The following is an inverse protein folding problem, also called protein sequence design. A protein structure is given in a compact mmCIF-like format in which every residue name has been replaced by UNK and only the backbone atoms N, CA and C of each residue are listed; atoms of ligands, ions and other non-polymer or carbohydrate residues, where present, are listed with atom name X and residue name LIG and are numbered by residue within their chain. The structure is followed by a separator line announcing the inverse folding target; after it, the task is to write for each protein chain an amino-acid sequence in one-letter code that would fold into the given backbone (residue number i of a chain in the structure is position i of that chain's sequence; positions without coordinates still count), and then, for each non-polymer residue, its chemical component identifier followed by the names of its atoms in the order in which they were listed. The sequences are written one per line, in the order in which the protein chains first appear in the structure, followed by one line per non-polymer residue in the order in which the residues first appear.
data_IF_754788233873
#
_entry.id   IF_754788233873
#
_cell.length_a   1.000
_cell.length_b   1.000
_cell.length_c   1.000
_cell.angle_alpha   90.00
_cell.angle_beta   90.00
_cell.angle_gamma   90.00
#
_symmetry.space_group_name_H-M   'P 1'
#
loop_
_entity.id
_entity.type
_entity.pdbx_description
1 polymer ?
#
# COMPACT_ATOMS: atom_id res chain seq x y z
N UNK A 1 -19.12 -8.07 8.98
CA UNK A 1 -18.02 -7.39 9.84
C UNK A 1 -18.39 -5.49 9.45
N UNK A 2 -18.11 -5.23 10.47
CA UNK A 2 -18.50 -3.67 10.36
C UNK A 2 -17.11 -2.48 10.96
N UNK A 3 -16.21 -3.54 11.64
CA UNK A 3 -15.09 -2.90 11.98
C UNK A 3 -13.84 -3.51 11.87
N UNK A 4 -12.68 -3.09 11.95
CA UNK A 4 -11.19 -3.79 11.71
C UNK A 4 -11.03 -4.25 10.07
N UNK A 5 -12.21 -4.29 9.29
CA UNK A 5 -11.96 -4.33 7.85
C UNK A 5 -10.36 -4.36 7.50
N UNK A 6 -9.29 -3.19 7.71
CA UNK A 6 -8.43 -3.46 6.78
C UNK A 6 -7.35 -4.70 7.74
N UNK A 7 -7.63 -4.85 8.75
CA UNK A 7 -6.80 -5.59 9.80
C UNK A 7 -6.99 -7.39 9.56
N UNK A 8 -8.47 -7.45 9.11
CA UNK A 8 -9.20 -8.51 8.55
C UNK A 8 -8.62 -8.67 7.58
N UNK A 9 -8.63 -8.12 6.79
CA UNK A 9 -8.30 -8.05 5.15
C UNK A 9 -7.05 -8.74 5.50
N UNK A 10 -5.74 -7.31 5.71
CA UNK A 10 -4.34 -8.25 6.09
C UNK A 10 -4.06 -9.69 6.66
N UNK A 11 -4.81 -10.14 7.56
CA UNK A 11 -4.90 -11.13 8.14
C UNK A 11 -5.16 -12.78 7.10
N UNK A 12 -6.07 -11.73 6.29
CA UNK A 12 -6.81 -13.00 5.79
C UNK A 12 -5.56 -13.34 4.19
N UNK A 13 -5.36 -12.28 3.82
CA UNK A 13 -3.80 -12.17 2.70
C UNK A 13 -2.61 -12.75 3.25
N UNK A 14 -2.28 -13.37 4.64
CA UNK A 14 -0.90 -13.60 5.35
C UNK A 14 -1.12 -15.06 5.09
N UNK A 15 -2.61 -15.72 5.06
CA UNK A 15 -3.45 -17.21 5.03
C UNK A 15 -2.26 -18.00 3.87
N UNK A 16 -2.05 -16.88 2.60
CA UNK A 16 -1.56 -17.29 1.19
C UNK A 16 -0.32 -17.12 1.43
N UNK A 17 0.66 -16.87 1.75
CA UNK A 17 2.03 -16.68 2.11
C UNK A 17 2.57 -17.46 3.04
N UNK A 18 3.84 -17.86 2.45
CA UNK A 18 4.26 -19.59 2.98
C UNK A 18 5.33 -18.64 4.73
N UNK A 19 5.51 -18.88 5.78
CA UNK A 19 6.08 -18.57 6.71
C UNK A 19 7.41 -18.23 6.51
N UNK A 20 8.56 -18.74 5.13
CA UNK A 20 10.11 -18.51 4.95
C UNK A 20 9.60 -17.60 4.09
N UNK A 21 8.78 -16.99 3.82
CA UNK A 21 8.68 -15.91 2.83
C UNK A 21 8.46 -14.37 3.96
N UNK A 22 10.00 -13.24 3.81
CA UNK A 22 9.67 -12.06 4.13
C UNK A 22 8.48 -11.34 3.42
N UNK A 23 7.21 -10.58 3.96
CA UNK A 23 5.95 -10.16 3.76
C UNK A 23 5.45 -9.24 4.23
N UNK A 24 5.45 -8.31 3.39
CA UNK A 24 4.72 -6.92 3.74
C UNK A 24 3.66 -6.82 2.65
N UNK A 25 2.00 -6.46 3.33
CA UNK A 25 1.36 -5.61 2.81
C UNK A 25 0.60 -4.46 3.25
N UNK A 26 1.05 -3.44 1.93
CA UNK A 26 0.36 -1.79 1.96
C UNK A 26 -0.94 -1.56 1.63
N UNK A 27 -1.91 -1.59 2.21
CA UNK A 27 -2.97 -1.25 2.22
C UNK A 27 -2.74 0.73 2.17
N UNK A 28 -3.19 0.87 0.66
CA UNK A 28 -3.20 2.08 0.11
C UNK A 28 -4.78 2.70 -0.57
N UNK A 29 -5.54 2.25 0.32
CA UNK A 29 -6.86 2.25 -1.11
C UNK A 29 -7.58 3.78 -0.30
N UNK A 30 -6.81 4.56 1.34
CA UNK A 30 -7.30 5.95 1.29
C UNK A 30 -6.34 7.00 0.34
N UNK A 31 -5.08 7.18 0.41
CA UNK A 31 -4.24 7.64 0.08
C UNK A 31 -3.84 7.81 -1.69
N UNK A 32 -4.36 6.50 -2.27
CA UNK A 32 -4.48 6.43 -3.53
C UNK A 32 -5.57 7.11 -4.77
N UNK A 33 -6.34 7.90 -3.78
CA UNK A 33 -7.81 8.51 -4.32
C UNK A 33 -8.26 9.66 -3.40
N UNK A 34 -8.08 9.84 -2.65
CA UNK A 34 -8.53 11.33 -1.79
C UNK A 34 -7.37 12.23 -2.13
N UNK A 35 -7.29 12.84 -3.08
CA UNK A 35 -6.32 13.95 -3.52
C UNK A 35 -7.25 15.34 -4.34
N UNK A 36 -6.58 16.49 -3.94
CA UNK A 36 -7.26 17.66 -4.60
C UNK A 36 -5.97 17.71 -5.92
N UNK A 37 -6.68 18.20 -7.19
CA UNK A 37 -5.10 18.79 -7.68
C UNK A 37 -4.09 19.50 -7.23
N UNK A 38 -2.73 18.96 -7.68
CA UNK A 38 -1.96 19.98 -7.52
C UNK A 38 -0.82 20.13 -8.85
N UNK A 39 0.12 20.74 -8.43
CA UNK A 39 1.46 20.90 -9.72
C UNK A 39 1.78 19.41 -10.11
N UNK A 40 2.14 18.68 -8.66
CA UNK A 40 2.95 17.56 -9.12
C UNK A 40 2.07 16.50 -9.29
N UNK A 41 0.55 15.86 -8.83
CA UNK A 41 -0.55 15.07 -9.08
C UNK A 41 -1.76 15.16 -9.63
N UNK A 42 -2.26 14.84 -10.39
CA UNK A 42 -3.91 14.77 -10.72
C UNK A 42 -4.52 14.35 -9.28
N UNK A 43 -5.63 14.97 -9.58
CA UNK A 43 -7.19 14.85 -8.34
C UNK A 43 -7.15 13.29 -9.28
N UNK A 44 -7.44 12.64 -7.48
CA UNK A 44 -7.60 11.31 -7.58
C UNK A 44 -6.35 10.59 -7.33
N UNK A 45 -5.63 10.34 -8.83
CA UNK A 45 -4.86 9.12 -8.94
C UNK A 45 -3.47 9.79 -8.86
N UNK A 46 -3.28 9.58 -7.14
CA UNK A 46 -1.52 9.90 -6.65
C UNK A 46 -0.71 9.57 -6.71
N UNK A 47 -0.74 7.96 -7.03
CA UNK A 47 0.64 7.41 -7.29
C UNK A 47 1.16 7.16 -6.30
N UNK A 48 0.13 7.29 -5.18
CA UNK A 48 0.80 6.83 -3.85
C UNK A 48 1.30 5.99 -3.46
N UNK A 49 2.98 5.74 -2.91
CA UNK A 49 3.56 4.21 -2.70
C UNK A 49 4.88 3.88 -3.91
N UNK A 50 4.36 4.82 -4.67
CA UNK A 50 5.44 4.59 -5.71
C UNK A 50 6.92 4.68 -5.56
N UNK A 51 7.48 6.02 -5.08
CA UNK A 51 9.00 6.72 -4.52
C UNK A 51 9.34 6.07 -3.64
N UNK A 52 8.28 5.17 -2.32
CA UNK A 52 8.68 4.69 -1.53
C UNK A 52 9.34 3.64 -1.88
N UNK A 53 8.38 2.85 -2.53
CA UNK A 53 9.02 1.33 -3.33
C UNK A 53 10.17 1.36 -3.57
N UNK A 54 10.32 2.55 -4.73
CA UNK A 54 11.63 2.41 -5.62
C UNK A 54 12.98 3.13 -4.60
N UNK A 55 12.79 4.05 -3.56
CA UNK A 55 13.59 4.46 -2.68
C UNK A 55 14.19 2.97 -1.58
N UNK A 56 13.48 2.48 -1.38
CA UNK A 56 13.63 1.29 -0.54
C UNK A 56 14.24 0.21 -1.31
N UNK A 57 14.26 -0.29 -2.67
CA UNK A 57 14.49 -0.83 -3.46
C UNK A 57 16.05 -0.78 -4.09
N UNK A 58 16.13 0.78 -3.70
CA UNK A 58 17.77 1.31 -4.50
C UNK A 58 18.47 1.32 -2.90
N UNK A 59 18.08 1.63 -1.86
CA UNK A 59 18.92 0.82 -0.79
C UNK A 59 19.39 -0.37 -0.66
N UNK A 60 19.06 -1.35 -1.07
CA UNK A 60 19.07 -2.59 -0.96
C UNK A 60 19.59 -3.65 -2.32
N UNK A 61 19.17 -2.74 -2.93
CA UNK A 61 20.19 -3.45 -4.78
C UNK A 61 21.53 -2.38 -4.54
#
# INVERSE_FOLDING_TARGET
SRWGGAITAAKFLEKFVDEKIPFAHLDIAGPSLHHKLTNYTDKYHTGYGVRLIFDYLSKIL
#
